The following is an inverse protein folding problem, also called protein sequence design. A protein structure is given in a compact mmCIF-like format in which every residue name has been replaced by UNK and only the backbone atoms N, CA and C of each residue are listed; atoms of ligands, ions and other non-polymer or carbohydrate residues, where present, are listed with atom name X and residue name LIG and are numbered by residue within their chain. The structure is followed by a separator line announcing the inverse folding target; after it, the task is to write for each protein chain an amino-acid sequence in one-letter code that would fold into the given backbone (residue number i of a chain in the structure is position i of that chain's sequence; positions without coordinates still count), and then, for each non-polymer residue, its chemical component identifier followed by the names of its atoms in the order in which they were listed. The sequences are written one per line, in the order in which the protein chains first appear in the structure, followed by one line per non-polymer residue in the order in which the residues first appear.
data_IF_533205068184
#
_entry.id   IF_533205068184
#
_cell.length_a   1.000
_cell.length_b   1.000
_cell.length_c   1.000
_cell.angle_alpha   90.00
_cell.angle_beta   90.00
_cell.angle_gamma   90.00
#
_symmetry.space_group_name_H-M   'P 1'
#
loop_
_entity.id
_entity.type
_entity.pdbx_description
1 polymer ?
#
# COMPACT_ATOMS: atom_id res chain seq x y z
N UNK A 1 -67.52 24.82 -12.35
CA UNK A 1 -67.75 22.79 -12.56
C UNK A 1 -66.89 22.21 -11.84
N UNK A 2 -66.42 21.86 -10.21
CA UNK A 2 -67.02 21.26 -9.26
C UNK A 2 -67.88 19.77 -10.42
N UNK A 3 -67.32 18.60 -9.79
CA UNK A 3 -68.11 17.53 -9.09
C UNK A 3 -66.97 16.81 -8.50
N UNK A 4 -66.68 16.44 -6.74
CA UNK A 4 -66.19 15.80 -6.04
C UNK A 4 -67.31 14.75 -6.08
N UNK A 5 -66.64 13.06 -5.42
CA UNK A 5 -67.47 12.45 -4.99
C UNK A 5 -66.27 11.59 -4.64
N UNK A 6 -65.82 11.58 -3.12
CA UNK A 6 -66.28 10.69 -2.14
C UNK A 6 -67.50 9.14 -2.08
N UNK A 7 -66.87 8.35 -1.53
CA UNK A 7 -67.47 7.01 -0.85
C UNK A 7 -66.27 6.38 0.39
N UNK A 8 -66.75 6.84 1.26
CA UNK A 8 -66.18 6.45 2.35
C UNK A 8 -66.82 4.71 2.42
N UNK A 9 -65.78 3.72 3.28
CA UNK A 9 -65.84 3.23 4.44
C UNK A 9 -65.58 1.78 5.09
N UNK A 10 -64.36 1.65 6.00
CA UNK A 10 -64.43 0.28 6.72
C UNK A 10 -64.18 -0.76 6.52
N UNK A 11 -63.05 -1.74 6.64
CA UNK A 11 -62.61 -2.90 7.63
C UNK A 11 -61.83 -3.08 8.24
N UNK A 12 -62.00 -2.87 9.26
CA UNK A 12 -61.21 -3.64 10.61
C UNK A 12 -60.82 -5.06 10.11
N UNK A 13 -59.10 -5.32 9.90
CA UNK A 13 -58.86 -6.74 10.49
C UNK A 13 -57.30 -6.47 11.64
N UNK A 14 -58.12 -6.61 13.02
CA UNK A 14 -57.08 -7.31 13.77
C UNK A 14 -55.62 -7.52 13.77
N UNK A 15 -55.33 -6.87 14.38
CA UNK A 15 -53.98 -6.64 14.88
C UNK A 15 -53.50 -8.44 15.82
N UNK A 16 -53.25 -9.31 15.19
CA UNK A 16 -52.48 -10.19 16.48
C UNK A 16 -51.20 -10.17 16.39
N UNK A 17 -50.89 -10.17 17.35
CA UNK A 17 -49.57 -10.50 17.61
C UNK A 17 -48.88 -12.31 17.37
N UNK A 18 -48.04 -11.79 16.25
CA UNK A 18 -47.32 -12.90 16.49
C UNK A 18 -46.00 -12.38 16.87
N UNK A 19 -45.23 -12.98 18.33
CA UNK A 19 -44.05 -12.72 18.85
C UNK A 19 -43.18 -13.51 18.39
N UNK A 20 -42.26 -13.16 17.39
CA UNK A 20 -41.19 -14.00 16.99
C UNK A 20 -39.49 -13.58 17.44
N UNK A 21 -39.25 -13.55 18.54
CA UNK A 21 -37.79 -13.44 18.85
C UNK A 21 -37.17 -13.92 17.75
N UNK A 22 -36.64 -13.21 16.81
CA UNK A 22 -35.69 -13.33 15.96
C UNK A 22 -33.88 -12.99 16.56
N UNK A 23 -33.39 -13.89 17.09
CA UNK A 23 -32.36 -13.97 17.46
C UNK A 23 -31.17 -13.78 16.95
N UNK A 24 -30.78 -12.44 16.14
CA UNK A 24 -29.48 -12.47 15.48
C UNK A 24 -28.29 -12.79 15.78
N UNK A 25 -27.86 -14.45 15.65
CA UNK A 25 -26.82 -14.97 15.55
C UNK A 25 -25.79 -13.91 14.91
N UNK A 26 -24.62 -13.16 15.26
CA UNK A 26 -23.99 -12.80 14.71
C UNK A 26 -23.10 -13.56 14.17
N UNK A 27 -23.22 -13.44 12.91
CA UNK A 27 -22.77 -14.58 11.79
C UNK A 27 -21.11 -13.55 11.95
N UNK A 28 -20.31 -14.19 11.98
CA UNK A 28 -18.26 -14.17 12.25
C UNK A 28 -18.18 -14.39 10.94
N UNK A 29 -18.65 -12.93 10.02
CA UNK A 29 -18.34 -13.28 8.01
C UNK A 29 -16.61 -13.61 8.57
N UNK A 30 -16.19 -14.27 8.39
CA UNK A 30 -15.12 -14.65 7.90
C UNK A 30 -14.44 -13.74 6.64
N UNK A 31 -13.57 -12.58 6.68
CA UNK A 31 -12.91 -12.20 5.75
C UNK A 31 -12.55 -12.81 5.65
N UNK A 32 -12.43 -13.66 4.70
CA UNK A 32 -11.19 -14.32 3.51
C UNK A 32 -10.64 -13.18 2.86
N UNK A 33 -9.87 -12.99 3.48
CA UNK A 33 -8.67 -11.38 2.91
C UNK A 33 -8.32 -12.59 1.63
N UNK A 34 -8.69 -12.66 0.56
CA UNK A 34 -8.34 -12.99 -0.32
C UNK A 34 -7.23 -12.34 -0.84
N UNK A 35 -6.13 -12.81 -0.46
CA UNK A 35 -4.55 -12.12 -0.46
C UNK A 35 -4.71 -12.20 -2.35
N UNK A 36 -4.96 -11.54 -3.13
CA UNK A 36 -4.52 -11.87 -4.30
C UNK A 36 -3.47 -11.84 -4.54
N UNK A 37 -3.23 -13.11 -5.74
CA UNK A 37 -2.17 -14.01 -5.91
C UNK A 37 -0.91 -12.84 -6.46
N UNK A 38 -0.04 -12.51 -5.40
CA UNK A 38 1.27 -11.45 -6.48
C UNK A 38 1.24 -11.46 -7.58
N UNK A 39 0.76 -10.32 -8.33
CA UNK A 39 1.48 -10.30 -9.51
C UNK A 39 2.80 -10.45 -9.98
N UNK A 40 3.36 -11.48 -10.73
CA UNK A 40 4.63 -11.63 -10.72
C UNK A 40 5.32 -10.05 -11.13
N UNK A 41 6.61 -9.70 -10.82
CA UNK A 41 6.96 -8.56 -10.73
C UNK A 41 7.78 -8.83 -12.81
N UNK A 42 7.34 -7.41 -13.47
CA UNK A 42 7.61 -7.44 -14.63
C UNK A 42 9.12 -7.81 -14.79
N UNK A 43 9.63 -7.88 -16.11
CA UNK A 43 11.45 -8.76 -16.10
C UNK A 43 11.66 -7.34 -16.23
N UNK A 44 11.09 -6.08 -16.73
CA UNK A 44 11.52 -4.53 -16.80
C UNK A 44 12.45 -4.43 -15.98
N UNK A 45 11.62 -4.78 -14.75
CA UNK A 45 12.37 -3.98 -13.03
C UNK A 45 13.45 -4.91 -12.32
N UNK A 46 13.90 -6.28 -13.51
CA UNK A 46 14.44 -7.03 -12.67
C UNK A 46 15.95 -6.57 -12.72
N UNK A 47 17.14 -6.77 -11.80
CA UNK A 47 18.49 -6.23 -11.37
C UNK A 47 18.33 -5.64 -10.26
N UNK A 48 19.73 -5.09 -10.23
CA UNK A 48 20.52 -4.49 -9.12
C UNK A 48 19.88 -2.86 -8.99
N UNK A 49 20.28 -2.36 -8.18
CA UNK A 49 19.80 -1.22 -8.19
C UNK A 49 20.00 -0.07 -7.04
N UNK A 50 20.56 1.36 -7.36
CA UNK A 50 20.72 1.97 -5.96
C UNK A 50 20.54 3.48 -6.17
N UNK A 51 20.09 4.21 -5.22
CA UNK A 51 19.61 5.68 -5.12
C UNK A 51 20.41 5.87 -3.45
N UNK A 52 21.05 7.28 -3.35
CA UNK A 52 21.33 7.65 -2.43
C UNK A 52 20.45 9.31 -1.86
N UNK A 53 20.46 9.31 -0.49
CA UNK A 53 19.83 10.96 -0.49
C UNK A 53 20.65 11.24 0.88
N UNK A 54 20.55 12.52 0.87
CA UNK A 54 21.17 13.51 2.08
C UNK A 54 19.92 13.93 2.55
N UNK A 55 19.69 13.62 4.29
CA UNK A 55 18.61 13.80 4.80
C UNK A 55 18.30 15.05 6.30
N UNK A 56 18.04 14.68 7.41
CA UNK A 56 18.33 15.70 8.36
C UNK A 56 20.00 16.19 8.94
N UNK A 57 20.14 17.93 8.70
CA UNK A 57 21.35 18.18 9.70
C UNK A 57 21.67 17.62 10.74
N UNK A 58 22.68 17.11 11.07
CA UNK A 58 23.12 16.60 12.78
C UNK A 58 24.19 17.90 12.91
N UNK A 59 24.63 17.71 14.23
CA UNK A 59 25.77 18.17 15.21
C UNK A 59 26.96 18.00 14.12
N UNK A 60 27.28 17.02 13.96
CA UNK A 60 28.65 16.45 12.80
C UNK A 60 28.26 16.61 11.40
N UNK A 61 27.29 16.87 11.06
CA UNK A 61 27.24 16.85 9.48
C UNK A 61 26.06 16.27 8.83
N UNK A 62 25.50 16.19 7.61
CA UNK A 62 24.13 16.01 6.84
C UNK A 62 24.38 14.36 6.83
N UNK A 63 23.51 14.00 7.75
CA UNK A 63 22.40 12.97 7.66
C UNK A 63 22.62 11.75 6.09
N UNK A 64 22.71 10.97 5.90
CA UNK A 64 22.11 10.16 4.69
C UNK A 64 22.47 8.81 4.86
N UNK A 65 21.28 7.99 3.44
CA UNK A 65 21.12 7.15 3.51
C UNK A 65 20.98 6.65 1.80
N UNK A 66 21.66 5.59 1.64
CA UNK A 66 22.15 4.80 0.41
C UNK A 66 21.64 3.74 0.79
N UNK A 67 20.79 3.13 -0.51
CA UNK A 67 19.49 2.15 -0.64
C UNK A 67 20.20 1.38 -2.05
N UNK A 68 19.98 0.02 -1.52
CA UNK A 68 20.26 -1.63 -2.63
C UNK A 68 19.37 -1.80 -2.56
N UNK A 69 18.74 -2.10 -3.84
CA UNK A 69 17.53 -3.11 -4.28
C UNK A 69 18.01 -3.71 -5.30
N UNK A 70 17.47 -5.52 -4.90
CA UNK A 70 18.10 -6.80 -5.68
C UNK A 70 16.36 -6.76 -6.13
N UNK A 71 15.71 -6.58 -7.48
CA UNK A 71 14.66 -7.00 -8.02
C UNK A 71 14.48 -8.22 -8.79
N UNK A 72 13.65 -9.36 -8.80
CA UNK A 72 13.15 -10.60 -9.39
C UNK A 72 11.82 -10.36 -9.49
N UNK A 73 11.55 -12.07 -9.95
CA UNK A 73 10.15 -12.23 -10.33
C UNK A 73 9.60 -12.54 -8.92
N UNK A 74 9.64 -12.64 -7.97
CA UNK A 74 9.60 -12.93 -6.53
C UNK A 74 9.59 -11.79 -5.68
N UNK A 75 9.72 -10.43 -5.95
CA UNK A 75 9.53 -9.26 -5.10
C UNK A 75 11.33 -8.34 -4.99
N UNK A 76 11.80 -7.67 -4.08
CA UNK A 76 12.74 -7.58 -3.55
C UNK A 76 13.47 -7.24 -2.73
N UNK A 77 14.47 -7.02 -2.62
CA UNK A 77 15.80 -7.08 -1.12
C UNK A 77 16.15 -6.16 -1.27
N UNK A 78 16.32 -5.00 0.30
CA UNK A 78 16.75 -3.72 0.30
C UNK A 78 17.91 -3.78 0.69
N UNK A 79 19.10 -3.75 0.96
CA UNK A 79 20.06 -3.32 2.13
C UNK A 79 20.14 -1.55 1.90
N UNK A 80 20.96 -1.30 3.06
CA UNK A 80 21.07 0.15 3.66
C UNK A 80 22.54 0.38 4.04
N UNK A 81 22.88 1.68 3.48
CA UNK A 81 24.08 2.21 4.03
C UNK A 81 23.83 3.55 4.82
N UNK A 82 24.26 3.94 5.65
CA UNK A 82 23.50 4.94 6.72
C UNK A 82 24.78 5.88 7.37
N UNK A 83 24.87 7.20 7.44
CA UNK A 83 25.00 8.11 8.45
C UNK A 83 23.94 8.75 9.53
N UNK A 84 24.10 8.47 10.49
CA UNK A 84 23.33 9.07 11.49
C UNK A 84 21.65 8.81 10.53
N UNK A 85 21.18 7.74 10.16
CA UNK A 85 20.07 7.34 10.25
C UNK A 85 19.54 6.24 11.05
N UNK A 86 18.54 6.08 11.36
CA UNK A 86 18.53 5.04 12.93
C UNK A 86 17.31 4.02 11.95
N UNK A 87 16.51 4.30 11.21
CA UNK A 87 15.04 3.66 10.63
C UNK A 87 16.01 3.20 8.84
N UNK A 88 15.76 1.94 8.43
CA UNK A 88 16.42 0.96 7.61
C UNK A 88 15.61 0.62 6.61
N UNK A 89 14.47 0.10 6.98
CA UNK A 89 13.93 -1.26 6.50
C UNK A 89 14.45 -2.13 5.48
N UNK A 90 15.39 -2.86 6.21
CA UNK A 90 16.28 -4.12 5.42
C UNK A 90 15.48 -4.91 5.26
N UNK A 91 15.76 -5.66 3.86
CA UNK A 91 15.16 -6.80 3.97
C UNK A 91 14.02 -7.03 2.84
N UNK A 92 12.97 -7.93 2.96
CA UNK A 92 11.97 -8.63 1.73
C UNK A 92 10.73 -7.48 1.64
N UNK A 93 10.73 -7.19 0.31
CA UNK A 93 10.01 -6.50 0.12
C UNK A 93 8.73 -7.10 -1.52
N UNK A 94 7.43 -7.35 -1.03
CA UNK A 94 6.34 -7.79 -2.36
C UNK A 94 6.23 -6.44 -2.99
N UNK A 95 6.14 -6.84 -4.33
CA UNK A 95 5.95 -5.99 -5.85
C UNK A 95 4.43 -6.17 -5.78
N UNK A 96 3.78 -5.34 -6.14
CA UNK A 96 2.44 -4.99 -6.79
C UNK A 96 2.20 -4.28 -7.48
N UNK A 97 2.21 -4.46 -9.24
CA UNK A 97 2.00 -3.75 -10.29
C UNK A 97 0.69 -2.72 -9.95
N UNK A 98 0.54 -1.16 -10.17
CA UNK A 98 -0.70 -0.16 -10.46
C UNK A 98 -0.65 0.92 -10.92
N UNK A 99 -0.89 0.79 -12.35
CA UNK A 99 -0.88 2.10 -13.44
C UNK A 99 0.53 2.35 -13.65
N UNK A 100 1.29 1.11 -14.59
CA UNK A 100 2.54 1.05 -14.76
C UNK A 100 3.83 1.37 -13.28
N UNK A 101 3.37 1.40 -12.45
CA UNK A 101 4.13 2.26 -11.19
C UNK A 101 4.68 0.27 -10.29
N UNK A 102 5.64 0.11 -10.15
CA UNK A 102 5.69 -1.06 -8.81
C UNK A 102 6.15 -0.58 -8.07
N UNK A 103 4.66 -0.82 -6.97
CA UNK A 103 4.66 -0.86 -5.52
C UNK A 103 5.50 -2.27 -4.80
N UNK A 104 6.42 -1.75 -3.62
CA UNK A 104 7.03 -2.52 -2.89
C UNK A 104 6.65 -2.20 -1.35
N UNK A 105 6.10 -3.67 -0.84
CA UNK A 105 5.31 -3.47 0.72
C UNK A 105 6.47 -4.22 1.25
N UNK A 106 6.78 -3.83 2.12
CA UNK A 106 7.71 -4.51 3.54
C UNK A 106 6.85 -5.86 3.82
N UNK A 107 7.75 -6.90 3.92
CA UNK A 107 7.30 -8.27 3.95
C UNK A 107 8.93 -8.78 5.05
N UNK A 108 9.24 -8.25 5.62
CA UNK A 108 10.56 -8.83 6.37
C UNK A 108 10.12 -8.77 7.80
N UNK A 109 11.38 -8.16 8.42
CA UNK A 109 10.90 -8.64 9.74
C UNK A 109 11.97 -7.35 11.20
N UNK A 110 12.14 -6.62 10.40
CA UNK A 110 12.49 -5.19 11.01
C UNK A 110 11.46 -4.39 11.17
N UNK A 111 10.69 -4.33 13.03
CA UNK A 111 10.01 -3.43 13.30
C UNK A 111 9.38 -2.18 12.59
N UNK A 112 8.51 -1.70 12.83
CA UNK A 112 7.76 -0.66 12.08
C UNK A 112 7.91 -0.09 10.46
N UNK A 113 8.16 -1.21 9.85
CA UNK A 113 8.49 -0.72 8.35
C UNK A 113 7.19 -1.10 7.95
N UNK A 114 6.21 -2.41 7.87
CA UNK A 114 5.41 -2.73 7.40
C UNK A 114 4.03 -1.61 7.41
N UNK A 115 3.40 -1.86 6.41
CA UNK A 115 2.27 -0.66 5.97
C UNK A 115 1.43 -0.88 5.38
N UNK A 116 -0.04 -0.47 5.17
CA UNK A 116 -0.58 -0.79 4.20
C UNK A 116 -0.60 -0.22 3.22
N UNK A 117 -0.01 1.18 3.57
CA UNK A 117 0.72 1.65 1.87
C UNK A 117 2.19 1.22 1.24
N UNK A 118 2.39 1.45 0.19
CA UNK A 118 3.44 0.67 -0.37
C UNK A 118 4.83 1.68 0.28
N UNK A 119 5.83 1.11 0.36
CA UNK A 119 6.86 2.02 1.03
C UNK A 119 7.48 2.43 -0.09
N UNK A 120 7.81 2.00 -1.07
CA UNK A 120 8.64 2.66 -2.18
C UNK A 120 7.35 2.26 -3.19
N UNK A 121 7.53 3.33 -4.29
CA UNK A 121 6.64 3.54 -5.26
C UNK A 121 8.04 3.54 -6.65
N UNK A 122 8.18 2.54 -7.54
CA UNK A 122 9.15 2.43 -8.75
C UNK A 122 8.60 3.17 -10.28
N UNK A 123 9.16 3.73 -10.84
CA UNK A 123 8.47 4.04 -12.27
C UNK A 123 9.84 3.66 -13.30
N UNK A 124 9.40 3.33 -14.51
CA UNK A 124 10.28 3.16 -15.70
C UNK A 124 9.91 3.64 -16.78
N UNK A 125 10.73 4.99 -17.17
CA UNK A 125 10.36 5.72 -18.11
C UNK A 125 11.65 5.60 -19.49
N UNK A 126 11.40 5.39 -20.62
CA UNK A 126 12.50 4.61 -21.31
C UNK A 126 13.48 3.93 -20.82
N UNK A 127 14.72 4.01 -20.90
CA UNK A 127 15.86 3.78 -20.05
C UNK A 127 15.90 4.06 -18.66
N UNK A 128 15.13 4.82 -18.08
CA UNK A 128 15.48 5.06 -16.52
C UNK A 128 14.54 4.41 -15.84
N UNK A 129 15.13 4.29 -14.73
CA UNK A 129 14.09 4.67 -13.71
C UNK A 129 14.16 5.36 -12.31
N UNK A 130 12.99 5.50 -12.15
CA UNK A 130 12.71 6.77 -10.96
C UNK A 130 12.20 5.89 -9.50
N UNK A 131 12.45 6.32 -8.28
CA UNK A 131 12.08 5.96 -7.26
C UNK A 131 11.40 6.78 -6.23
N UNK A 132 10.26 6.57 -5.45
CA UNK A 132 9.90 7.35 -4.27
C UNK A 132 9.67 6.93 -3.06
N UNK A 133 9.73 7.28 -2.10
CA UNK A 133 9.91 6.47 -0.76
C UNK A 133 11.54 6.87 0.39
N UNK A 134 12.13 7.25 -0.65
CA UNK A 134 13.80 7.36 -0.06
C UNK A 134 13.56 8.84 0.73
N UNK A 135 14.69 8.71 2.05
CA UNK A 135 15.08 9.50 3.10
C UNK A 135 13.60 9.63 3.97
N UNK A 136 14.01 10.82 4.15
CA UNK A 136 12.59 11.56 5.32
C UNK A 136 11.94 12.50 4.87
N UNK A 137 11.28 13.38 5.22
CA UNK A 137 10.43 14.27 5.03
C UNK A 137 10.15 15.33 3.70
N UNK A 138 11.68 15.66 3.13
CA UNK A 138 12.04 16.57 2.42
C UNK A 138 12.50 15.49 1.04
N UNK A 139 12.53 13.92 1.17
CA UNK A 139 12.91 13.76 -0.04
C UNK A 139 11.37 12.28 -0.44
N UNK A 140 11.00 12.03 0.27
CA UNK A 140 9.88 11.10 0.60
C UNK A 140 8.96 10.73 -0.60
N UNK A 141 8.31 12.18 -0.62
CA UNK A 141 7.52 12.65 -2.30
C UNK A 141 7.95 12.51 -3.04
N UNK A 142 9.55 12.52 -3.27
CA UNK A 142 9.94 12.77 -5.13
C UNK A 142 10.31 11.88 -5.59
N UNK A 143 10.44 12.10 -6.62
CA UNK A 143 10.51 11.10 -7.91
C UNK A 143 12.57 11.48 -8.36
N UNK A 144 12.76 10.25 -7.58
CA UNK A 144 14.60 10.84 -7.68
C UNK A 144 14.92 9.36 -8.46
N UNK A 145 16.71 9.73 -9.37
CA UNK A 145 16.49 8.58 -10.38
C UNK A 145 17.17 7.16 -9.43
N UNK A 146 16.41 6.11 -10.05
CA UNK A 146 16.94 4.81 -9.20
C UNK A 146 18.17 4.12 -10.00
N UNK A 147 18.85 4.04 -9.85
CA UNK A 147 20.34 3.57 -10.84
C UNK A 147 20.73 2.41 -11.13
N UNK A 148 20.18 1.58 -12.28
CA UNK A 148 20.66 0.42 -12.39
C UNK A 148 22.06 0.06 -12.27
N UNK A 149 22.54 -0.95 -11.55
CA UNK A 149 23.56 -1.18 -10.99
C UNK A 149 24.36 -2.58 -11.84
N UNK A 150 23.28 -3.74 -11.90
CA UNK A 150 24.16 -5.11 -12.34
C UNK A 150 22.38 -5.32 -13.10
#
# INVERSE_FOLDING_TARGET
MKKTNLIITIFFIVFTCLSCKNTSKKEAGTIENKIEKSSEIPSKYFGTFSASVETEATTTGMASISYYFTINEKGANLETNTYHEAIRCNGKYQGKMNNNILELFYIGTEDNCGNEVSNFNIKNEGDKFYIQGLGGEGTFDLWLELKKTK
#
